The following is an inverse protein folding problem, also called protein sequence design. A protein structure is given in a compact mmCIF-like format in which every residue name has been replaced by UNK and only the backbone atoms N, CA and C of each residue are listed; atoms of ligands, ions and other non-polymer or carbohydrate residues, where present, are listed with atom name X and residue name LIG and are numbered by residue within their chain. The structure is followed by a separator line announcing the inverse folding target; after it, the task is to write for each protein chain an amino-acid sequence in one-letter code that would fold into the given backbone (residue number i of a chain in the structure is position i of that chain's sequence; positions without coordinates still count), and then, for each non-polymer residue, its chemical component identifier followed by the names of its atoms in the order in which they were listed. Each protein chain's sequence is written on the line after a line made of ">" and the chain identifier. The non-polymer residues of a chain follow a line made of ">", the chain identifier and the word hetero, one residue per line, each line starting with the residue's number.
data_IF_338006328905
#
_entry.id   IF_338006328905
#
_cell.length_a   1.000
_cell.length_b   1.000
_cell.length_c   1.000
_cell.angle_alpha   90.00
_cell.angle_beta   90.00
_cell.angle_gamma   90.00
#
_symmetry.space_group_name_H-M   'P 1'
#
loop_
_entity.id
_entity.type
_entity.pdbx_description
1 polymer ?
#
# COMPACT_ATOMS: atom_id res chain seq x y z
N UNK A 1 -21.68 5.74 14.67
CA UNK A 1 -22.45 4.44 14.29
C UNK A 1 -21.13 3.03 13.50
N UNK A 2 -21.09 1.81 14.54
CA UNK A 2 -20.05 1.37 13.85
C UNK A 2 -20.36 0.18 12.35
N UNK A 3 -19.53 0.85 11.42
CA UNK A 3 -19.87 -0.08 10.27
C UNK A 3 -19.25 -1.28 10.66
N UNK A 4 -20.09 -2.23 10.03
CA UNK A 4 -19.90 -4.02 9.56
C UNK A 4 -19.64 -4.00 8.26
N UNK A 5 -18.50 -3.65 8.33
CA UNK A 5 -18.16 -3.46 6.40
C UNK A 5 -17.96 -4.86 6.07
N UNK A 6 -18.64 -5.28 4.95
CA UNK A 6 -18.58 -6.45 4.26
C UNK A 6 -17.75 -6.31 2.67
N UNK A 7 -16.83 -7.39 2.65
CA UNK A 7 -16.45 -7.61 1.52
C UNK A 7 -17.39 -8.55 0.88
N UNK A 8 -17.37 -8.37 -0.58
CA UNK A 8 -17.82 -9.44 -1.61
C UNK A 8 -16.96 -10.93 -1.02
N UNK A 9 -18.52 -11.73 -0.99
CA UNK A 9 -17.32 -13.57 -0.61
C UNK A 9 -16.04 -13.97 -1.31
N UNK A 10 -15.48 -14.12 -0.58
CA UNK A 10 -13.46 -13.94 -0.77
C UNK A 10 -13.13 -15.88 -0.66
N UNK A 11 -13.00 -15.83 -1.88
CA UNK A 11 -12.42 -17.70 -2.04
C UNK A 11 -11.19 -17.96 -0.96
N UNK A 12 -10.74 -18.88 -0.77
CA UNK A 12 -9.47 -19.94 -0.17
C UNK A 12 -8.29 -19.01 -0.71
N UNK A 13 -7.90 -19.44 -2.06
CA UNK A 13 -7.44 -18.55 -2.82
C UNK A 13 -7.17 -17.02 -2.92
N UNK A 14 -6.01 -16.55 -2.57
CA UNK A 14 -5.64 -15.01 -2.67
C UNK A 14 -5.49 -14.60 -3.91
N UNK A 15 -3.85 -14.52 -3.49
CA UNK A 15 -2.76 -14.37 -4.88
C UNK A 15 -1.71 -15.39 -3.87
N UNK A 16 -0.75 -16.01 -5.22
CA UNK A 16 0.64 -16.53 -4.40
C UNK A 16 1.54 -16.11 -5.86
N UNK A 17 2.21 -15.51 -5.29
CA UNK A 17 3.59 -15.63 -5.74
C UNK A 17 4.85 -16.14 -5.60
N UNK A 18 4.92 -16.56 -7.34
CA UNK A 18 6.41 -17.78 -7.38
C UNK A 18 7.23 -17.49 -8.36
N UNK A 19 8.66 -17.36 -7.03
CA UNK A 19 9.77 -16.73 -7.90
C UNK A 19 9.87 -15.61 -8.97
N UNK A 20 8.93 -14.96 -8.44
CA UNK A 20 8.51 -13.32 -9.31
C UNK A 20 9.87 -12.43 -9.13
N UNK A 21 10.33 -12.44 -10.39
CA UNK A 21 11.57 -10.85 -10.68
C UNK A 21 10.89 -9.75 -11.53
N UNK A 22 11.59 -8.81 -11.14
CA UNK A 22 11.26 -8.00 -11.79
C UNK A 22 12.21 -6.57 -11.92
N UNK A 23 12.92 -5.98 -12.86
CA UNK A 23 13.57 -5.10 -13.20
C UNK A 23 13.61 -3.98 -13.68
N UNK A 24 14.04 -2.71 -13.58
CA UNK A 24 14.24 -1.49 -14.98
C UNK A 24 15.84 -1.60 -14.97
N UNK A 25 16.10 -1.53 -16.21
CA UNK A 25 17.12 -1.55 -16.67
C UNK A 25 18.48 -2.72 -15.23
N UNK A 26 19.45 -1.73 -14.30
CA UNK A 26 20.24 -1.78 -13.20
C UNK A 26 19.49 -2.01 -12.38
N UNK A 27 18.54 -1.49 -12.22
CA UNK A 27 17.58 -1.53 -10.62
C UNK A 27 16.69 -2.69 -10.87
N UNK A 28 16.95 -3.54 -9.59
CA UNK A 28 16.44 -4.83 -8.98
C UNK A 28 15.05 -4.27 -8.30
N UNK A 29 13.68 -4.47 -8.70
CA UNK A 29 12.70 -4.60 -7.82
C UNK A 29 12.23 -5.49 -7.10
N UNK A 30 12.18 -6.87 -7.81
CA UNK A 30 12.42 -8.12 -7.03
C UNK A 30 13.18 -8.95 -7.42
N UNK A 31 13.61 -10.00 -6.82
CA UNK A 31 14.62 -11.06 -7.00
C UNK A 31 13.72 -12.34 -6.32
N UNK A 32 13.34 -13.20 -7.47
CA UNK A 32 12.61 -14.54 -6.91
C UNK A 32 11.73 -14.51 -5.66
N UNK A 33 11.10 -13.56 -5.60
CA UNK A 33 9.88 -13.71 -4.86
C UNK A 33 8.67 -14.46 -4.69
N UNK A 34 8.69 -14.97 -3.42
CA UNK A 34 7.69 -15.32 -2.98
C UNK A 34 7.02 -15.06 -2.03
N UNK A 35 5.90 -15.36 -2.01
CA UNK A 35 4.13 -14.90 -1.12
C UNK A 35 2.94 -15.73 -1.58
N UNK A 36 2.32 -16.04 -0.18
CA UNK A 36 0.91 -16.38 -0.43
C UNK A 36 0.79 -15.64 0.68
N UNK A 37 -0.51 -15.04 0.47
CA UNK A 37 -1.55 -13.84 0.64
C UNK A 37 -2.52 -14.79 1.34
N UNK A 38 -2.74 -14.40 2.52
CA UNK A 38 -3.64 -15.79 3.20
C UNK A 38 -5.27 -14.36 3.28
N UNK A 39 -6.23 -15.16 3.44
CA UNK A 39 -7.49 -14.21 3.74
C UNK A 39 -7.87 -13.97 4.87
N UNK A 40 -8.32 -12.52 4.93
CA UNK A 40 -8.27 -11.32 5.37
C UNK A 40 -7.16 -10.95 6.18
N UNK A 41 -5.79 -11.03 5.87
CA UNK A 41 -4.75 -10.68 5.81
C UNK A 41 -4.75 -8.92 5.69
N UNK A 42 -3.88 -8.13 6.37
CA UNK A 42 -3.60 -7.16 6.22
C UNK A 42 -2.12 -6.72 6.59
N UNK A 43 -1.80 -6.35 5.00
CA UNK A 43 -0.15 -5.80 4.93
C UNK A 43 0.01 -4.95 4.73
N UNK A 44 0.85 -4.04 5.70
CA UNK A 44 1.62 -3.08 5.32
C UNK A 44 3.20 -2.91 4.71
N UNK A 45 3.17 -2.36 3.85
CA UNK A 45 4.30 -2.51 2.78
C UNK A 45 5.04 -0.58 3.32
N UNK A 46 6.24 -1.25 3.61
CA UNK A 46 7.04 -0.18 4.23
C UNK A 46 8.59 -0.22 3.37
N UNK A 47 9.30 0.98 3.18
CA UNK A 47 10.62 0.98 2.60
C UNK A 47 10.55 2.42 2.35
N UNK A 48 12.16 2.51 2.08
CA UNK A 48 12.64 3.97 1.42
C UNK A 48 11.64 3.84 -0.08
N UNK A 49 11.91 5.54 -0.16
CA UNK A 49 11.22 6.13 -1.67
C UNK A 49 12.21 4.97 -2.63
N UNK A 50 11.48 4.68 -3.82
CA UNK A 50 12.01 4.21 -5.05
C UNK A 50 12.26 2.70 -5.44
N UNK A 51 12.47 2.28 -3.32
CA UNK A 51 12.76 0.49 -3.57
C UNK A 51 11.68 -0.20 -4.14
N UNK A 52 10.47 0.63 -4.96
CA UNK A 52 9.99 -1.09 -5.70
C UNK A 52 8.50 -0.71 -5.09
N UNK A 53 7.89 -0.65 -4.14
CA UNK A 53 6.37 -0.45 -3.50
C UNK A 53 5.51 -0.45 -4.29
N UNK A 54 5.59 1.21 -5.48
CA UNK A 54 4.09 1.22 -6.05
C UNK A 54 4.37 -0.15 -7.17
N UNK A 55 5.33 -0.24 -7.97
CA UNK A 55 5.72 -1.51 -9.20
C UNK A 55 5.54 -2.77 -8.27
N UNK A 56 5.18 -3.04 -7.03
CA UNK A 56 4.96 -4.48 -6.27
C UNK A 56 3.24 -4.00 -6.60
N UNK A 57 2.82 -3.44 -6.29
CA UNK A 57 1.85 -2.67 -6.50
C UNK A 57 1.03 -3.21 -7.50
N UNK A 58 1.66 -2.69 -8.41
CA UNK A 58 1.25 -2.54 -10.09
C UNK A 58 1.28 -4.05 -10.83
N UNK A 59 2.62 -4.85 -10.03
CA UNK A 59 2.41 -6.33 -10.67
C UNK A 59 1.29 -6.32 -10.37
N UNK A 60 1.00 -7.01 -9.03
CA UNK A 60 -0.45 -7.30 -8.07
C UNK A 60 -1.89 -7.54 -8.54
N UNK A 61 -1.78 -5.78 -9.31
CA UNK A 61 -3.02 -5.60 -9.62
C UNK A 61 -2.79 -5.91 -11.42
N UNK A 62 -1.60 -6.65 -11.56
CA UNK A 62 -2.06 -6.68 -13.70
C UNK A 62 -1.33 -5.52 -14.10
N UNK A 63 -1.43 -4.62 -13.53
CA UNK A 63 -0.87 -2.97 -14.42
C UNK A 63 -0.11 -3.22 -14.93
N UNK A 64 0.82 -4.05 -14.03
CA UNK A 64 2.62 -3.87 -14.06
C UNK A 64 2.62 -5.76 -14.50
N UNK A 65 3.67 -6.41 -15.49
CA UNK A 65 3.80 -8.02 -15.59
C UNK A 65 5.26 -8.05 -15.09
N UNK A 66 5.74 -9.36 -14.53
CA UNK A 66 7.22 -10.12 -14.26
C UNK A 66 8.07 -10.07 -15.27
N UNK A 67 8.96 -10.13 -14.72
CA UNK A 67 9.97 -10.26 -15.84
C UNK A 67 10.38 -11.95 -16.02
N UNK A 68 10.59 -12.56 -14.50
CA UNK A 68 9.86 -14.13 -14.31
C UNK A 68 9.13 -14.12 -13.43
N UNK A 69 8.81 -15.63 -13.61
CA UNK A 69 7.44 -16.02 -11.75
C UNK A 69 6.65 -15.69 -12.85
N UNK A 70 5.36 -16.31 -11.59
CA UNK A 70 4.18 -16.09 -11.30
C UNK A 70 3.49 -15.56 -10.86
N UNK A 71 2.61 -14.79 -10.86
CA UNK A 71 1.68 -14.22 -9.93
C UNK A 71 0.12 -14.90 -9.89
N UNK A 72 -0.09 -15.95 -9.45
CA UNK A 72 -1.72 -16.45 -9.47
C UNK A 72 -2.33 -15.69 -8.57
N UNK A 73 -3.30 -15.11 -9.23
CA UNK A 73 -4.65 -14.51 -8.51
C UNK A 73 -6.12 -15.13 -8.52
N UNK A 74 -6.53 -15.17 -7.07
CA UNK A 74 -7.90 -16.23 -7.36
C UNK A 74 -8.97 -15.42 -7.72
N UNK A 75 -9.97 -16.65 -8.76
CA UNK A 75 -10.91 -16.06 -9.88
C UNK A 75 -11.55 -14.67 -8.36
N UNK A 76 -11.95 -15.31 -7.53
CA UNK A 76 -12.57 -14.41 -6.74
C UNK A 76 -12.42 -13.18 -6.36
N UNK A 77 -11.20 -12.86 -6.04
CA UNK A 77 -10.38 -11.43 -6.16
C UNK A 77 -10.90 -10.37 -6.91
N UNK A 78 -11.38 -9.46 -6.01
CA UNK A 78 -11.67 -7.88 -6.59
C UNK A 78 -11.54 -7.21 -5.75
N UNK A 79 -10.26 -6.66 -6.43
CA UNK A 79 -9.44 -5.41 -6.27
C UNK A 79 -9.95 -4.18 -5.96
N UNK A 80 -9.82 -3.13 -5.01
CA UNK A 80 -10.20 -2.24 -5.33
C UNK A 80 -9.13 -0.66 -4.96
N UNK A 81 -8.19 -0.24 -6.34
CA UNK A 81 -6.87 0.12 -5.67
C UNK A 81 -7.02 1.31 -5.80
N UNK A 82 -6.91 2.25 -4.86
CA UNK A 82 -6.62 3.82 -4.69
C UNK A 82 -5.12 4.21 -4.30
N UNK A 83 -4.59 4.58 -5.51
CA UNK A 83 -3.37 5.43 -5.69
C UNK A 83 -3.32 6.72 -6.08
N UNK A 84 -2.47 7.55 -6.06
CA UNK A 84 -1.88 8.53 -6.42
C UNK A 84 -2.32 9.29 -7.52
N UNK A 85 -2.39 8.46 -8.58
CA UNK A 85 -2.68 9.07 -10.00
C UNK A 85 -3.98 8.52 -10.70
N UNK A 86 -5.18 8.12 -10.05
CA UNK A 86 -6.29 7.88 -10.44
C UNK A 86 -7.43 9.27 -10.42
N UNK A 87 -7.13 10.16 -10.50
CA UNK A 87 -7.97 11.42 -10.02
C UNK A 87 -8.25 11.56 -11.62
N UNK A 88 -9.32 11.34 -12.39
CA UNK A 88 -9.44 11.70 -13.79
C UNK A 88 -11.40 11.50 -13.32
N UNK A 89 -12.30 12.45 -13.15
CA UNK A 89 -13.65 12.89 -13.18
C UNK A 89 -14.20 13.93 -13.90
N UNK A 90 -14.99 13.71 -14.83
CA UNK A 90 -16.35 14.38 -15.25
C UNK A 90 -16.35 15.43 -14.83
N UNK A 91 -16.11 16.57 -14.68
CA UNK A 91 -16.18 17.83 -14.26
C UNK A 91 -17.98 18.43 -14.44
N UNK A 92 -18.87 18.07 -14.85
CA UNK A 92 -19.48 18.17 -15.41
C UNK A 92 -20.84 17.38 -14.61
N UNK A 93 -20.13 16.02 -14.26
CA UNK A 93 -20.94 15.33 -13.32
C UNK A 93 -21.35 15.70 -11.69
N UNK A 94 -22.64 15.72 -11.04
CA UNK A 94 -22.72 15.81 -9.79
C UNK A 94 -22.02 14.43 -9.18
N UNK A 95 -21.46 15.10 -7.77
CA UNK A 95 -20.63 13.77 -6.87
C UNK A 95 -21.54 12.40 -6.37
N UNK A 96 -23.13 12.84 -6.58
CA UNK A 96 -23.55 11.69 -6.14
C UNK A 96 -23.78 10.95 -7.29
N UNK A 97 -24.08 11.32 -8.78
CA UNK A 97 -24.37 10.63 -10.06
C UNK A 97 -22.81 9.72 -10.00
N UNK A 98 -21.61 10.12 -10.02
CA UNK A 98 -20.34 9.66 -9.88
C UNK A 98 -19.86 8.12 -9.11
N UNK A 99 -21.17 8.57 -7.88
CA UNK A 99 -20.83 7.68 -7.61
C UNK A 99 -21.81 6.31 -7.63
N UNK A 100 -23.02 6.76 -8.08
CA UNK A 100 -24.25 6.08 -8.53
C UNK A 100 -23.92 5.37 -10.16
N UNK A 101 -23.01 5.64 -10.77
CA UNK A 101 -23.02 5.46 -12.06
C UNK A 101 -21.65 3.68 -11.71
N UNK A 102 -21.36 3.47 -10.57
CA UNK A 102 -20.27 2.67 -10.50
C UNK A 102 -21.71 1.72 -9.91
N UNK A 103 -22.27 1.48 -8.97
CA UNK A 103 -23.32 1.12 -8.05
C UNK A 103 -24.46 1.58 -7.16
N UNK A 104 -25.69 1.69 -6.96
CA UNK A 104 -26.52 2.43 -6.09
C UNK A 104 -26.62 2.33 -4.60
N UNK A 105 -26.05 0.54 -4.86
CA UNK A 105 -25.71 -0.02 -3.21
C UNK A 105 -24.15 -0.49 -2.93
N UNK A 106 -23.39 -0.44 -1.82
CA UNK A 106 -22.82 -1.45 -1.57
C UNK A 106 -23.33 -2.29 -0.57
N UNK A 107 -22.91 -3.56 -0.36
CA UNK A 107 -23.23 -4.59 0.07
C UNK A 107 -22.09 -4.93 1.51
N UNK A 108 -22.82 -4.48 2.71
CA UNK A 108 -21.93 -4.47 4.11
C UNK A 108 -21.86 -5.78 4.54
N UNK A 109 -20.45 -6.12 5.43
CA UNK A 109 -20.21 -7.33 5.65
C UNK A 109 -21.53 -8.19 6.51
N UNK A 110 -22.38 -7.14 6.91
CA UNK A 110 -23.06 -8.39 8.49
C UNK A 110 -24.59 -8.48 7.05
N UNK A 111 -24.56 -8.18 6.02
CA UNK A 111 -25.99 -8.57 4.70
C UNK A 111 -26.04 -7.00 4.50
N UNK A 112 -26.45 -5.88 5.66
CA UNK A 112 -27.03 -4.87 5.17
C UNK A 112 -26.29 -4.32 3.91
N UNK A 113 -27.12 -3.35 3.34
CA UNK A 113 -27.00 -2.36 2.31
C UNK A 113 -26.77 -1.05 2.50
N UNK A 114 -25.65 -0.43 1.94
CA UNK A 114 -25.68 1.48 1.81
C UNK A 114 -25.86 1.83 0.58
N UNK A 115 -26.31 2.53 0.50
CA UNK A 115 -26.61 3.63 -0.38
C UNK A 115 -25.87 4.34 -0.73
N UNK A 116 -25.28 4.89 -2.11
CA UNK A 116 -23.96 6.01 -2.39
C UNK A 116 -24.48 7.19 -2.05
N UNK A 117 -25.69 7.52 -1.25
CA UNK A 117 -25.74 8.86 -0.92
C UNK A 117 -24.98 8.40 1.01
N UNK A 118 -25.71 7.47 1.28
CA UNK A 118 -25.44 7.01 2.54
C UNK A 118 -23.66 7.15 3.24
N UNK A 119 -22.54 5.90 1.90
CA UNK A 119 -21.54 6.33 1.95
C UNK A 119 -20.75 7.60 1.95
N UNK A 120 -21.47 8.50 0.81
CA UNK A 120 -20.71 10.08 0.81
C UNK A 120 -21.01 10.40 1.86
N UNK A 121 -22.34 10.40 2.80
CA UNK A 121 -22.43 10.60 3.86
C UNK A 121 -21.76 10.82 4.97
N UNK A 122 -21.40 8.95 5.14
CA UNK A 122 -20.07 8.98 6.09
C UNK A 122 -18.83 9.31 5.62
N UNK A 123 -18.41 9.40 4.43
CA UNK A 123 -17.15 10.24 3.80
C UNK A 123 -17.63 11.74 4.20
N UNK A 124 -18.30 12.08 4.75
CA UNK A 124 -18.52 13.89 4.74
C UNK A 124 -18.71 14.91 3.79
N UNK A 125 -19.70 14.12 2.90
CA UNK A 125 -20.40 14.99 2.04
C UNK A 125 -21.99 14.57 2.00
N UNK A 126 -22.20 16.29 2.78
CA UNK A 126 -23.74 16.30 2.92
C UNK A 126 -24.84 16.35 1.91
N UNK A 127 -25.85 16.73 2.23
CA UNK A 127 -26.63 16.03 1.41
C UNK A 127 -26.51 17.24 0.26
N UNK A 128 -26.68 18.47 0.70
CA UNK A 128 -26.33 19.68 -0.47
C UNK A 128 -25.20 19.25 -1.24
N UNK A 129 -23.86 18.89 -0.61
CA UNK A 129 -22.64 19.01 -1.19
C UNK A 129 -22.55 17.95 -2.41
N UNK A 130 -23.54 16.55 -2.50
CA UNK A 130 -23.63 15.77 -2.93
C UNK A 130 -24.43 15.91 -4.52
N UNK A 131 -24.88 17.13 -4.26
CA UNK A 131 -25.63 17.85 -5.59
C UNK A 131 -24.74 18.49 -6.19
N UNK A 132 -23.93 19.04 -5.57
CA UNK A 132 -22.59 19.64 -6.64
C UNK A 132 -22.17 19.19 -7.09
N UNK A 133 -21.61 19.84 -8.62
CA UNK A 133 -20.87 19.61 -9.50
C UNK A 133 -19.40 19.02 -9.24
N UNK A 134 -18.65 18.15 -9.88
CA UNK A 134 -17.26 18.33 -9.43
C UNK A 134 -16.54 19.01 -9.73
N UNK A 135 -16.54 19.82 -10.59
CA UNK A 135 -15.83 21.16 -10.49
C UNK A 135 -15.50 22.04 -10.00
N UNK A 136 -16.54 21.87 -8.46
CA UNK A 136 -16.75 22.42 -7.58
C UNK A 136 -16.14 21.97 -6.12
N UNK A 137 -15.39 20.87 -6.69
CA UNK A 137 -15.07 20.07 -5.46
C UNK A 137 -13.35 20.73 -5.00
N UNK A 138 -12.87 21.50 -3.91
CA UNK A 138 -11.58 20.90 -3.32
C UNK A 138 -10.47 19.90 -3.69
N UNK A 139 -9.60 20.06 -3.82
CA UNK A 139 -8.46 19.08 -4.32
C UNK A 139 -8.73 17.66 -2.88
N UNK A 140 -8.85 17.91 -1.78
CA UNK A 140 -9.31 17.05 -0.77
C UNK A 140 -10.61 16.19 -0.95
N UNK A 141 -11.79 17.07 -1.32
CA UNK A 141 -12.87 16.50 -1.44
C UNK A 141 -12.78 15.76 -2.53
N UNK A 142 -12.20 15.97 -4.22
CA UNK A 142 -12.16 14.99 -4.96
C UNK A 142 -11.25 13.46 -4.20
N UNK A 143 -9.97 13.70 -3.77
CA UNK A 143 -9.53 12.54 -3.27
C UNK A 143 -10.40 12.10 -2.16
N UNK A 144 -11.30 12.36 -1.76
CA UNK A 144 -12.35 11.68 -1.01
C UNK A 144 -13.52 11.17 -1.53
N UNK A 145 -13.68 11.48 -2.97
CA UNK A 145 -14.60 11.13 -3.58
C UNK A 145 -14.06 9.86 -4.11
N UNK A 146 -12.97 9.77 -4.77
CA UNK A 146 -12.12 8.71 -5.52
C UNK A 146 -12.03 7.84 -4.33
N UNK A 147 -11.84 7.68 -2.98
CA UNK A 147 -11.74 6.85 -2.22
C UNK A 147 -12.99 6.09 -2.24
N UNK A 148 -14.48 7.14 -2.24
CA UNK A 148 -15.94 6.47 -2.07
C UNK A 148 -15.95 5.50 -3.46
N UNK A 149 -15.85 5.97 -4.77
CA UNK A 149 -15.50 5.61 -6.15
C UNK A 149 -14.75 3.95 -5.63
N UNK A 150 -13.93 4.13 -5.32
CA UNK A 150 -13.16 2.53 -4.63
C UNK A 150 -13.70 1.75 -4.18
N UNK A 151 -14.18 2.11 -2.92
CA UNK A 151 -15.27 1.48 -2.11
C UNK A 151 -16.50 1.01 -2.81
N UNK A 152 -17.35 2.12 -3.48
CA UNK A 152 -18.38 1.90 -3.68
C UNK A 152 -18.37 0.32 -4.89
N UNK A 153 -17.18 -0.10 -5.89
CA UNK A 153 -16.96 -1.17 -6.22
C UNK A 153 -16.98 -2.37 -5.86
N UNK A 154 -17.29 -2.69 -4.03
CA UNK A 154 -17.50 -3.60 -3.17
C UNK A 154 -16.61 -4.73 -3.83
N UNK A 155 -14.93 -4.52 -3.70
CA UNK A 155 -13.88 -4.58 -3.57
C UNK A 155 -14.01 -5.89 -2.38
N UNK A 156 -12.98 -7.16 -2.72
CA UNK A 156 -12.72 -8.05 -0.89
C UNK A 156 -11.22 -8.33 -0.94
N UNK A 157 -10.44 -6.90 -1.92
CA UNK A 157 -9.13 -7.11 -2.13
C UNK A 157 -8.68 -5.30 -2.05
N UNK A 158 -8.57 -4.88 -1.01
CA UNK A 158 -8.12 -3.20 -0.92
C UNK A 158 -6.91 -3.11 -1.32
N UNK A 159 -6.11 -1.87 -1.62
CA UNK A 159 -4.86 -1.91 -2.27
C UNK A 159 -4.51 -0.30 -2.21
N UNK A 160 -4.16 0.41 -1.14
CA UNK A 160 -4.70 1.67 -0.47
C UNK A 160 -2.87 2.20 -0.83
N UNK A 161 -2.19 2.93 -1.94
CA UNK A 161 -0.60 3.42 -1.99
C UNK A 161 -0.84 4.94 -1.43
N UNK A 162 -0.01 5.19 -0.75
CA UNK A 162 -0.21 6.38 0.39
C UNK A 162 -1.22 7.25 0.33
N UNK A 163 -2.23 6.55 1.03
CA UNK A 163 -3.51 7.58 1.96
C UNK A 163 -3.97 8.90 2.35
N UNK A 164 -2.50 8.12 3.36
CA UNK A 164 -1.81 9.38 4.12
C UNK A 164 -2.00 10.55 3.57
N UNK A 165 -1.03 10.87 2.18
CA UNK A 165 -0.71 11.81 1.95
C UNK A 165 -1.74 13.02 1.43
N UNK A 166 -3.00 12.05 0.96
CA UNK A 166 -4.20 12.97 -0.01
C UNK A 166 -5.48 13.19 0.81
N UNK A 167 -5.88 12.61 2.30
CA UNK A 167 -6.95 12.68 2.94
C UNK A 167 -6.31 13.83 4.41
N UNK A 168 -7.63 14.26 4.65
CA UNK A 168 -7.73 15.17 5.85
C UNK A 168 -7.49 13.94 7.06
N UNK A 169 -7.09 14.15 8.15
CA UNK A 169 -7.17 13.63 9.46
C UNK A 169 -8.40 13.19 9.79
N UNK A 170 -9.34 13.86 9.53
CA UNK A 170 -11.06 13.38 9.81
C UNK A 170 -11.37 12.17 9.01
N UNK A 171 -10.80 12.51 7.69
CA UNK A 171 -11.28 11.71 6.39
C UNK A 171 -10.37 10.14 6.56
N UNK A 172 -8.92 10.68 7.37
CA UNK A 172 -8.09 9.18 7.51
C UNK A 172 -8.90 8.28 8.92
N UNK A 173 -9.71 8.83 9.86
CA UNK A 173 -10.39 8.24 11.10
C UNK A 173 -11.18 7.66 10.67
N UNK A 174 -11.64 7.90 9.73
CA UNK A 174 -13.08 7.60 8.72
C UNK A 174 -12.73 5.94 8.18
N UNK A 175 -11.75 6.50 7.14
CA UNK A 175 -10.76 5.49 6.86
C UNK A 175 -10.50 4.54 7.41
N UNK A 176 -9.49 4.38 8.85
CA UNK A 176 -9.28 3.45 9.42
C UNK A 176 -10.32 2.47 10.13
N UNK A 177 -11.34 3.30 10.24
CA UNK A 177 -13.06 2.42 11.19
C UNK A 177 -13.36 1.71 10.25
N UNK A 178 -13.10 2.09 8.74
CA UNK A 178 -13.57 1.35 7.67
C UNK A 178 -13.36 0.04 7.93
N UNK A 179 -11.53 0.30 7.40
CA UNK A 179 -10.79 -1.08 7.13
C UNK A 179 -10.45 -2.08 8.26
N UNK A 180 -10.67 -1.37 9.68
CA UNK A 180 -10.93 -2.24 10.88
C UNK A 180 -12.23 -2.90 10.93
N UNK A 181 -13.19 -2.42 10.84
CA UNK A 181 -14.80 -3.05 10.19
C UNK A 181 -14.10 -4.26 8.88
N UNK A 182 -13.32 -4.31 7.91
CA UNK A 182 -13.29 -4.30 6.40
C UNK A 182 -12.99 -6.25 6.40
N UNK A 183 -13.74 -6.89 6.06
CA UNK A 183 -13.91 -8.70 6.18
C UNK A 183 -13.02 -8.94 4.98
N UNK A 184 -12.35 -8.13 3.84
CA UNK A 184 -11.35 -8.59 2.91
C UNK A 184 -9.91 -8.42 3.20
N UNK A 185 -8.84 -8.70 2.31
CA UNK A 185 -7.68 -8.28 2.50
C UNK A 185 -7.34 -7.13 2.54
N UNK A 186 -6.04 -6.46 2.79
CA UNK A 186 -6.03 -5.43 2.88
C UNK A 186 -4.24 -4.81 2.22
N UNK A 187 -3.80 -4.74 1.21
CA UNK A 187 -2.45 -3.94 1.25
C UNK A 187 -2.40 -2.01 1.36
N UNK A 188 -1.87 -2.03 2.30
CA UNK A 188 -1.48 -0.39 2.83
C UNK A 188 -0.25 -0.14 1.98
N UNK A 189 0.44 0.86 1.81
CA UNK A 189 1.54 1.32 1.63
C UNK A 189 1.53 2.71 2.19
N UNK A 190 2.07 3.25 3.55
CA UNK A 190 1.85 4.69 4.39
C UNK A 190 3.52 4.81 4.86
N UNK A 191 3.78 5.71 4.99
CA UNK A 191 4.74 6.44 5.71
C UNK A 191 4.42 7.02 7.31
N UNK A 192 3.28 7.19 7.48
CA UNK A 192 2.36 6.65 8.84
C UNK A 192 2.18 5.72 9.52
N UNK A 193 3.45 5.96 10.46
CA UNK A 193 3.29 4.50 11.21
C UNK A 193 2.17 4.51 12.36
N UNK A 194 1.64 5.39 12.51
CA UNK A 194 0.03 5.35 13.42
C UNK A 194 -0.96 4.58 12.21
N UNK A 195 -1.29 4.94 11.31
CA UNK A 195 -2.07 4.63 10.28
C UNK A 195 -1.97 3.23 10.16
N UNK A 196 -0.48 2.86 9.89
CA UNK A 196 -0.09 1.49 8.95
C UNK A 196 -0.40 0.64 10.90
N UNK A 197 0.22 1.06 11.67
CA UNK A 197 0.08 0.17 13.21
C UNK A 197 -1.47 -0.35 13.31
N UNK A 198 -2.46 0.72 13.02
CA UNK A 198 -4.07 0.26 13.38
C UNK A 198 -4.62 -0.27 12.63
N UNK A 199 -3.97 -0.44 11.16
CA UNK A 199 -4.40 -0.95 10.28
C UNK A 199 -3.56 -2.34 9.41
N UNK A 200 -2.50 -2.79 9.39
CA UNK A 200 -1.49 -3.65 9.41
C UNK A 200 -1.38 -4.38 10.18
N UNK A 201 -1.57 -6.16 9.88
CA UNK A 201 -1.43 -7.06 10.94
C UNK A 201 0.01 -7.46 10.99
N UNK A 202 1.04 -7.07 9.67
CA UNK A 202 2.47 -7.19 9.94
C UNK A 202 2.87 -6.52 8.59
N UNK A 203 4.22 -6.96 8.11
CA UNK A 203 5.09 -5.94 7.54
C UNK A 203 5.45 -6.49 6.13
N UNK A 204 5.51 -6.18 4.66
CA UNK A 204 6.06 -6.49 4.38
C UNK A 204 7.71 -5.25 4.18
N UNK A 205 9.01 -5.51 4.02
CA UNK A 205 9.84 -4.85 4.33
C UNK A 205 10.52 -4.78 3.24
N UNK A 206 10.22 -3.76 2.12
CA UNK A 206 11.23 -3.21 1.03
C UNK A 206 12.51 -3.16 1.22
N UNK A 207 13.74 -3.93 1.45
CA UNK A 207 15.34 -3.20 1.55
C UNK A 207 15.86 -2.47 0.76
N UNK A 208 15.57 -2.82 -0.35
CA UNK A 208 16.05 -2.16 -2.10
C UNK A 208 16.69 -3.60 -2.34
N UNK A 209 17.29 -3.51 -3.87
CA UNK A 209 18.02 -4.35 -4.63
C UNK A 209 17.14 -5.71 -4.95
N UNK A 210 16.01 -5.70 -4.44
CA UNK A 210 15.04 -7.01 -4.85
C UNK A 210 15.06 -7.23 -3.51
N UNK A 211 15.47 -6.94 -2.21
CA UNK A 211 15.62 -8.02 -0.90
C UNK A 211 14.31 -7.33 -0.17
N UNK A 212 13.60 -8.70 -0.08
CA UNK A 212 12.01 -8.07 0.45
C UNK A 212 11.66 -8.95 1.81
N UNK A 213 11.55 -8.38 2.79
CA UNK A 213 11.80 -9.16 4.54
C UNK A 213 10.08 -9.16 5.34
N UNK A 214 9.48 -10.42 5.36
CA UNK A 214 8.39 -10.30 6.25
C UNK A 214 8.89 -10.30 7.30
N UNK A 215 7.53 -9.14 8.33
CA UNK A 215 8.07 -8.51 9.72
C UNK A 215 7.21 -8.60 10.28
N UNK A 216 6.98 -10.01 10.90
CA UNK A 216 5.97 -9.88 11.83
C UNK A 216 5.95 -9.08 12.88
N UNK A 217 5.57 -7.77 13.20
CA UNK A 217 5.72 -6.55 14.06
C UNK A 217 4.95 -5.48 13.67
N UNK A 218 4.59 -4.89 14.12
CA UNK A 218 4.24 -2.92 13.98
C UNK A 218 5.29 -1.94 13.31
N UNK A 219 4.84 -1.18 12.94
CA UNK A 219 5.48 0.13 12.20
C UNK A 219 6.65 0.51 13.12
N UNK A 220 6.33 0.47 14.69
CA UNK A 220 7.10 1.21 15.29
C UNK A 220 7.87 -0.10 15.94
N UNK A 221 7.68 -0.73 16.03
CA UNK A 221 8.93 -2.69 16.19
C UNK A 221 9.86 -2.23 14.92
N UNK A 222 9.35 -2.22 13.63
CA UNK A 222 10.25 -2.24 12.60
C UNK A 222 11.12 -0.75 13.10
N UNK A 223 10.93 0.50 13.48
CA UNK A 223 11.85 1.43 13.26
C UNK A 223 12.95 1.12 14.10
N UNK A 224 12.73 0.14 15.57
CA UNK A 224 13.83 -0.26 16.02
C UNK A 224 14.69 -1.12 15.54
N UNK A 225 14.27 -2.18 14.79
CA UNK A 225 15.31 -3.17 14.15
C UNK A 225 15.48 -2.78 13.25
N UNK A 226 15.15 -1.50 12.66
CA UNK A 226 15.96 -1.20 10.76
C UNK A 226 17.39 -0.54 11.49
N UNK A 227 16.98 0.20 12.85
CA UNK A 227 18.12 0.71 13.23
C UNK A 227 19.39 -0.01 13.79
N UNK A 228 18.78 -0.68 14.37
CA UNK A 228 19.83 -1.88 14.79
C UNK A 228 20.38 -2.57 13.61
N UNK A 229 19.63 -3.36 12.86
CA UNK A 229 20.24 -4.20 11.63
C UNK A 229 20.86 -2.89 10.43
N UNK A 230 21.20 -1.20 10.56
CA UNK A 230 21.71 -0.44 9.91
C UNK A 230 22.94 -0.17 10.38
N UNK A 231 22.75 -0.16 12.12
CA UNK A 231 24.34 -0.20 12.64
C UNK A 231 24.50 -1.37 12.39
N UNK A 232 24.39 -2.76 12.55
CA UNK A 232 25.36 -3.97 12.34
C UNK A 232 25.59 -4.26 11.24
N UNK A 233 25.13 -3.28 9.92
CA UNK A 233 25.70 -3.24 8.59
C UNK A 233 26.76 -2.72 8.41
N UNK A 234 26.96 -1.42 9.18
CA UNK A 234 28.03 -0.45 9.27
C UNK A 234 28.91 -0.73 10.26
N UNK A 235 28.74 -1.22 10.81
CA UNK A 235 29.61 -2.44 11.69
C UNK A 235 30.48 -3.52 11.00
N UNK A 236 29.91 -4.57 10.40
CA UNK A 236 30.46 -4.96 9.53
C UNK A 236 31.17 -4.60 8.20
N UNK A 237 30.77 -3.23 7.70
CA UNK A 237 31.62 -2.91 6.62
C UNK A 237 32.64 -2.17 6.68
N UNK A 238 32.68 -1.63 8.32
CA UNK A 238 33.50 -0.77 8.77
C UNK A 238 35.07 -1.79 9.21
N UNK A 239 34.60 -3.17 9.49
CA UNK A 239 35.40 -4.65 9.42
C UNK A 239 35.75 -5.08 8.19
N UNK A 240 35.29 -5.24 7.25
CA UNK A 240 35.93 -5.53 6.12
C UNK A 240 36.29 -4.45 5.06
N UNK A 241 36.85 -3.11 5.83
CA UNK A 241 38.08 -2.25 4.88
C UNK A 241 38.98 -3.07 5.52
N UNK A 242 40.02 -3.14 4.49
CA UNK A 242 41.42 -3.66 4.29
C UNK A 242 42.43 -2.00 5.51
N UNK A 243 42.64 -3.10 6.40
CA UNK A 243 43.35 -1.84 7.39
C UNK A 243 44.87 -1.37 6.34
N UNK A 244 44.69 -0.19 6.44
CA UNK A 244 45.82 0.48 5.26
C UNK A 244 47.58 -0.20 5.89
N UNK A 245 47.99 -0.66 4.87
CA UNK A 245 49.67 -1.11 5.05
C UNK A 245 50.36 0.07 5.54
N UNK A 246 50.80 0.32 6.64
CA UNK A 246 52.19 1.02 7.02
C UNK A 246 53.07 0.73 5.63
N UNK A 247 52.86 1.81 5.15
CA UNK A 247 54.22 2.35 4.24
C UNK A 247 56.04 2.12 4.78
N UNK A 248 56.71 1.25 5.06
CA UNK A 248 57.91 0.65 5.40
C UNK A 248 58.53 1.59 4.65
N UNK A 249 58.80 2.67 5.54
CA UNK A 249 59.82 3.95 5.04
C UNK A 249 61.30 3.35 4.78
N UNK A 250 61.93 2.98 3.62
CA UNK A 250 63.45 2.35 3.59
C UNK A 250 64.29 3.49 3.97
N UNK A 251 64.76 3.96 4.78
CA UNK A 251 65.86 4.85 4.85
C UNK A 251 67.09 4.46 4.14
N UNK A 252 67.56 4.76 2.76
CA UNK A 252 68.67 4.09 2.16
C UNK A 252 69.59 5.44 2.90
N UNK A 253 70.60 4.54 3.80
CA UNK A 253 71.77 5.52 3.79
C UNK A 253 72.47 5.20 2.54
N UNK A 254 72.98 6.28 2.13
CA UNK A 254 74.23 6.83 1.29
C UNK A 254 75.28 6.95 2.06
N UNK A 255 76.24 6.03 1.73
CA UNK A 255 77.48 6.63 2.58
C UNK A 255 79.13 6.56 1.60
N UNK A 256 79.27 7.79 1.24
CA UNK A 256 80.45 8.00 0.99
C UNK A 256 80.97 9.00 -0.56
#
# INVERSE_FOLDING_TARGET
>A
MRLDVGASRIGTKIFEARDVSKRFGDVVILDKFNYNFTRYEKLGIVGDNGCGKSTFLKLLTGIERPDSGVIDIGETVRFGYYSQQGLEFDDSMRVIDVVTAIAEQVELGDGRRMSASQLLQHFLFTPETQYNYVARLSGGERRRLYLCTVLMQSPNFLVLDEPTNDLDIVTLGILEEYLQAFRGCVIVVSHDRYFVDKVADHLLVFCGGGEIRDFAGTYSEYVAWKREYEAARRAEAAQARPKPQAAKTQAAKTQA
#
